data_IF_154521708903
#
_entry.id   IF_154521708903
#
_cell.length_a   1.000
_cell.length_b   1.000
_cell.length_c   1.000
_cell.angle_alpha   90.00
_cell.angle_beta   90.00
_cell.angle_gamma   90.00
#
_symmetry.space_group_name_H-M   'P 1'
#
loop_
_entity.id
_entity.type
_entity.pdbx_description
1 polymer ?
#
# COMPACT_ATOMS: atom_id res chain seq x y z
N UNK A 1 0.74 -22.16 -17.60
CA UNK A 1 0.53 -21.77 -16.78
C UNK A 1 0.57 -20.18 -16.45
N UNK A 2 -0.18 -19.29 -16.16
CA UNK A 2 0.42 -17.73 -15.58
C UNK A 2 0.58 -17.52 -13.78
N UNK A 3 1.44 -16.64 -14.13
CA UNK A 3 2.00 -16.10 -12.88
C UNK A 3 1.85 -14.78 -12.58
N UNK A 4 0.91 -14.59 -11.42
CA UNK A 4 0.86 -12.90 -10.82
C UNK A 4 2.13 -12.80 -9.47
N UNK A 5 2.35 -11.89 -9.29
CA UNK A 5 3.17 -11.33 -8.38
C UNK A 5 1.63 -9.84 -7.89
N UNK A 6 1.53 -10.07 -6.29
CA UNK A 6 0.94 -9.27 -6.03
C UNK A 6 0.89 -8.94 -4.59
N UNK A 7 0.74 -7.36 -3.76
CA UNK A 7 1.38 -6.82 -3.19
C UNK A 7 -0.14 -6.41 -2.50
N UNK A 8 -0.24 -6.62 -0.67
CA UNK A 8 -1.45 -5.90 -0.04
C UNK A 8 -0.88 -5.56 1.26
N UNK A 9 -1.67 -4.36 1.55
CA UNK A 9 -1.53 -4.08 2.81
C UNK A 9 -2.46 -4.29 3.75
N UNK A 10 -2.31 -4.93 4.97
CA UNK A 10 -3.40 -4.73 6.14
C UNK A 10 -2.85 -4.26 6.90
N UNK A 11 -3.86 -3.15 7.30
CA UNK A 11 -3.82 -1.84 7.96
C UNK A 11 -4.68 -2.66 9.78
N UNK A 12 -4.96 -3.57 9.75
CA UNK A 12 -5.99 -3.96 11.21
C UNK A 12 -5.88 -5.80 11.17
N UNK A 13 -6.42 -6.69 12.19
CA UNK A 13 -6.38 -7.94 12.43
C UNK A 13 -5.73 -8.76 12.08
N UNK A 14 -4.28 -8.28 11.89
CA UNK A 14 -2.86 -9.04 12.09
C UNK A 14 -2.28 -8.05 12.15
N UNK A 15 -0.46 -8.33 12.96
CA UNK A 15 0.64 -7.31 13.23
C UNK A 15 1.96 -8.10 12.95
N UNK A 16 2.51 -7.24 12.06
CA UNK A 16 3.83 -7.41 11.82
C UNK A 16 4.43 -7.62 13.02
N UNK A 17 5.37 -8.86 12.98
CA UNK A 17 6.17 -9.27 13.99
C UNK A 17 8.05 -9.55 13.05
N UNK A 18 9.00 -8.90 14.04
CA UNK A 18 10.30 -9.09 13.55
C UNK A 18 10.63 -10.88 12.64
N UNK A 19 10.06 -11.88 13.19
CA UNK A 19 10.11 -12.72 12.93
C UNK A 19 9.40 -13.46 11.45
N UNK A 20 8.75 -12.57 11.20
CA UNK A 20 8.17 -12.22 9.68
C UNK A 20 8.98 -12.31 8.67
N UNK A 21 10.51 -11.68 9.09
CA UNK A 21 11.35 -11.60 7.81
C UNK A 21 12.07 -12.86 7.52
N UNK A 22 12.28 -13.80 8.73
CA UNK A 22 12.94 -15.26 8.27
C UNK A 22 11.73 -16.01 7.76
N UNK A 23 11.56 -15.93 6.39
CA UNK A 23 10.88 -16.91 5.78
C UNK A 23 10.65 -18.66 6.51
N UNK A 24 11.85 -19.16 6.96
CA UNK A 24 12.20 -20.51 7.49
C UNK A 24 11.41 -20.39 9.02
N UNK A 25 11.09 -19.03 9.64
CA UNK A 25 10.57 -19.08 10.97
C UNK A 25 9.36 -19.83 11.39
N UNK A 26 8.70 -20.24 12.10
CA UNK A 26 7.43 -21.12 12.34
C UNK A 26 6.40 -19.70 12.04
N UNK A 27 6.33 -18.44 12.58
CA UNK A 27 5.71 -17.38 12.65
C UNK A 27 5.41 -17.15 11.35
N UNK A 28 6.72 -16.99 10.38
CA UNK A 28 6.14 -16.46 8.80
C UNK A 28 5.38 -17.76 7.99
N UNK A 29 5.94 -19.03 8.45
CA UNK A 29 5.29 -20.36 8.01
C UNK A 29 3.63 -20.70 8.22
N UNK A 30 3.32 -20.02 9.56
CA UNK A 30 1.92 -20.20 10.43
C UNK A 30 1.26 -19.20 9.38
N UNK A 31 1.58 -17.61 9.08
CA UNK A 31 1.01 -16.63 8.92
C UNK A 31 0.85 -16.55 7.03
N UNK A 32 1.96 -17.09 6.61
CA UNK A 32 1.67 -17.44 4.84
C UNK A 32 0.93 -18.41 4.62
N UNK A 33 0.68 -19.82 5.67
CA UNK A 33 -0.11 -20.88 5.31
C UNK A 33 -1.62 -19.89 5.43
N UNK A 34 -1.99 -19.31 6.51
CA UNK A 34 -3.46 -18.50 6.76
C UNK A 34 -3.59 -17.82 5.63
N UNK A 35 -2.38 -16.88 4.89
CA UNK A 35 -2.99 -16.06 4.03
C UNK A 35 -2.97 -16.82 2.56
N UNK A 36 -2.45 -17.56 2.40
CA UNK A 36 -2.29 -18.60 1.18
C UNK A 36 -3.99 -19.55 0.88
N UNK A 37 -3.72 -19.81 2.36
CA UNK A 37 -5.27 -20.69 2.66
C UNK A 37 -6.49 -19.64 2.14
N UNK A 38 -6.52 -18.11 2.72
CA UNK A 38 -7.49 -17.32 2.61
C UNK A 38 -7.46 -16.92 0.96
N UNK A 39 -6.52 -16.42 0.00
CA UNK A 39 -6.13 -16.22 -1.29
C UNK A 39 -6.89 -17.79 -1.84
N UNK A 40 -6.59 -18.72 -1.49
CA UNK A 40 -7.04 -20.04 -2.38
C UNK A 40 -8.61 -19.98 -2.27
N UNK A 41 -9.54 -20.07 -0.29
CA UNK A 41 -10.78 -20.05 -0.82
C UNK A 41 -11.62 -18.78 -1.71
N UNK A 42 -10.68 -17.36 -1.32
CA UNK A 42 -11.55 -16.40 -2.43
C UNK A 42 -11.02 -16.86 -3.75
N UNK A 43 -10.50 -17.24 -4.61
CA UNK A 43 -10.58 -18.35 -6.18
C UNK A 43 -11.11 -18.75 -6.26
N UNK A 44 -10.57 -19.94 -5.35
CA UNK A 44 -11.99 -21.25 -5.38
C UNK A 44 -13.49 -21.10 -5.09
N UNK A 45 -13.85 -19.86 -4.21
CA UNK A 45 -15.50 -18.86 -4.97
C UNK A 45 -15.48 -18.52 -5.24
N UNK A 46 -15.18 -17.68 -6.42
CA UNK A 46 -15.03 -16.98 -7.31
C UNK A 46 -15.50 -17.33 -8.95
N UNK A 47 -15.70 -16.43 -10.07
CA UNK A 47 -15.87 -17.57 -11.08
C UNK A 47 -14.93 -17.90 -11.76
N UNK A 48 -13.34 -17.86 -11.12
CA UNK A 48 -11.99 -18.46 -11.58
C UNK A 48 -11.61 -19.77 -10.99
N UNK A 49 -12.72 -20.49 -10.07
CA UNK A 49 -12.84 -21.81 -9.33
C UNK A 49 -12.02 -22.72 -10.59
N UNK A 50 -10.99 -23.46 -10.01
CA UNK A 50 -9.99 -24.50 -10.24
C UNK A 50 -9.37 -24.21 -11.43
N UNK A 51 -9.18 -22.54 -11.94
CA UNK A 51 -7.76 -21.97 -12.35
C UNK A 51 -6.90 -21.85 -11.63
N UNK A 52 -7.02 -21.57 -10.21
CA UNK A 52 -5.77 -21.40 -9.49
C UNK A 52 -5.44 -23.05 -8.77
N UNK A 53 -3.93 -22.90 -9.76
CA UNK A 53 -3.03 -23.54 -8.89
C UNK A 53 -2.33 -23.46 -7.40
N UNK A 54 -1.60 -22.72 -7.31
CA UNK A 54 -1.05 -22.48 -6.65
C UNK A 54 -1.11 -20.76 -5.65
N UNK A 55 -1.29 -20.31 -4.32
CA UNK A 55 -0.96 -19.16 -3.79
C UNK A 55 0.26 -19.75 -3.30
N UNK A 56 1.14 -18.64 -3.31
CA UNK A 56 2.27 -18.67 -2.04
C UNK A 56 2.29 -17.75 -1.88
N UNK A 57 2.77 -16.88 -0.46
CA UNK A 57 3.16 -15.80 0.26
C UNK A 57 5.12 -16.02 -0.20
N UNK A 58 5.42 -14.53 -0.39
CA UNK A 58 6.54 -14.43 -1.05
C UNK A 58 7.61 -14.22 0.48
N UNK A 59 6.60 -12.90 0.97
CA UNK A 59 7.33 -12.35 1.85
C UNK A 59 6.43 -11.57 3.09
N UNK A 60 6.75 -10.77 4.06
CA UNK A 60 6.02 -10.16 4.86
C UNK A 60 7.09 -8.55 4.83
N UNK A 61 6.41 -7.33 4.96
CA UNK A 61 7.10 -6.69 5.51
C UNK A 61 5.99 -5.60 6.61
N UNK A 62 7.19 -5.30 7.30
CA UNK A 62 6.50 -4.01 7.81
C UNK A 62 5.44 -2.92 7.29
N UNK A 63 4.38 -2.62 7.67
CA UNK A 63 3.87 -1.11 7.31
C UNK A 63 4.59 -0.04 7.59
N UNK A 64 5.12 1.15 6.72
CA UNK A 64 5.24 2.25 7.37
C UNK A 64 4.64 2.95 8.06
N UNK A 65 3.30 3.04 7.53
CA UNK A 65 2.36 3.83 7.37
C UNK A 65 1.29 3.82 9.12
N UNK A 66 1.73 2.14 9.16
CA UNK A 66 0.87 2.11 10.31
C UNK A 66 1.72 0.95 11.70
N UNK A 67 1.62 1.50 12.58
CA UNK A 67 2.39 0.90 14.10
C UNK A 67 2.74 -0.89 14.19
N UNK A 68 1.44 -1.28 13.27
CA UNK A 68 1.39 -2.55 13.44
C UNK A 68 0.79 -3.43 12.11
N UNK A 69 0.37 -2.45 11.18
CA UNK A 69 0.13 -3.05 9.98
C UNK A 69 1.35 -3.88 9.27
N UNK A 70 1.12 -4.89 7.96
CA UNK A 70 2.12 -5.53 7.58
C UNK A 70 1.60 -5.09 5.79
N UNK A 71 2.64 -5.23 5.03
CA UNK A 71 2.52 -6.00 3.73
C UNK A 71 2.64 -7.26 3.42
N UNK A 72 2.24 -7.60 2.76
CA UNK A 72 1.89 -9.16 2.20
C UNK A 72 2.46 -9.07 0.93
N UNK A 73 3.27 -9.94 0.28
CA UNK A 73 3.25 -9.57 -1.15
C UNK A 73 3.49 -11.54 -1.36
N UNK A 74 2.81 -11.57 -2.06
CA UNK A 74 2.18 -12.92 -2.71
C UNK A 74 2.29 -13.46 -3.77
N UNK A 75 2.25 -14.67 -4.58
CA UNK A 75 2.21 -15.02 -5.78
C UNK A 75 1.46 -16.16 -6.21
N UNK A 76 0.48 -16.18 -7.57
CA UNK A 76 -0.89 -16.52 -7.78
C UNK A 76 -0.11 -17.27 -8.90
N UNK A 77 -0.41 -18.54 -8.97
CA UNK A 77 -0.30 -19.31 -10.13
C UNK A 77 -1.51 -20.25 -10.48
N UNK A 78 -2.03 -19.68 -12.04
CA UNK A 78 -2.76 -19.70 -12.88
C UNK A 78 -2.64 -20.64 -13.94
N UNK A 79 -3.66 -21.94 -14.23
CA UNK A 79 -4.21 -22.80 -15.25
C UNK A 79 -4.93 -21.92 -16.44
N UNK A 80 -4.02 -21.57 -17.25
CA UNK A 80 -4.96 -20.99 -18.54
C UNK A 80 -5.99 -21.63 -19.29
N UNK A 81 -5.70 -23.16 -19.46
CA UNK A 81 -6.80 -24.02 -19.91
C UNK A 81 -7.98 -24.30 -19.03
N UNK A 82 -8.03 -23.65 -17.81
CA UNK A 82 -8.84 -23.40 -16.99
C UNK A 82 -10.00 -22.02 -16.49
N UNK A 83 -9.26 -21.23 -17.17
CA UNK A 83 -9.60 -20.02 -17.33
C UNK A 83 -10.95 -19.94 -18.13
N UNK A 84 -12.28 -19.46 -18.06
CA UNK A 84 -13.20 -19.26 -18.98
C UNK A 84 -13.00 -18.49 -19.77
N UNK A 85 -13.89 -18.46 -21.24
CA UNK A 85 -13.31 -18.46 -22.46
C UNK A 85 -13.67 -16.75 -23.01
N UNK A 86 -14.59 -16.24 -21.50
CA UNK A 86 -15.02 -15.05 -21.56
C UNK A 86 -14.20 -13.83 -20.79
N UNK A 87 -12.65 -14.33 -20.41
CA UNK A 87 -11.20 -13.77 -19.87
C UNK A 87 -10.75 -13.16 -21.00
N UNK A 88 -11.08 -11.89 -21.33
CA UNK A 88 -9.94 -11.26 -21.99
C UNK A 88 -8.86 -10.75 -21.86
N UNK A 89 -8.91 -10.46 -20.57
CA UNK A 89 -7.67 -9.51 -20.04
C UNK A 89 -7.75 -10.76 -18.67
N UNK A 90 -6.52 -12.00 -18.64
CA UNK A 90 -6.76 -12.47 -17.22
C UNK A 90 -6.25 -11.69 -15.84
N UNK A 91 -5.47 -10.81 -15.82
CA UNK A 91 -4.65 -9.76 -15.12
C UNK A 91 -5.69 -8.83 -14.08
N UNK A 92 -6.62 -8.06 -14.76
CA UNK A 92 -7.59 -8.01 -14.31
C UNK A 92 -8.75 -9.04 -13.97
N UNK A 93 -9.07 -9.49 -14.58
CA UNK A 93 -10.07 -10.19 -13.96
C UNK A 93 -9.33 -11.15 -12.65
N UNK A 94 -8.31 -11.47 -12.63
CA UNK A 94 -7.47 -12.21 -11.02
C UNK A 94 -7.84 -11.01 -9.59
N UNK A 95 -7.29 -9.34 -10.07
CA UNK A 95 -7.22 -8.64 -9.87
C UNK A 95 -8.96 -8.38 -8.94
N UNK A 96 -9.44 -8.12 -9.87
CA UNK A 96 -11.27 -7.67 -9.81
C UNK A 96 -12.09 -8.99 -8.65
N UNK A 97 -11.41 -10.60 -8.63
CA UNK A 97 -12.22 -11.15 -7.79
C UNK A 97 -11.49 -11.01 -6.49
N UNK A 98 -10.09 -10.46 -6.47
CA UNK A 98 -9.93 -10.43 -5.26
C UNK A 98 -10.39 -8.96 -4.49
N UNK A 99 -10.51 -7.51 -5.51
CA UNK A 99 -11.13 -6.98 -4.87
C UNK A 99 -12.32 -6.83 -4.89
N UNK A 100 -13.20 -7.61 -5.36
CA UNK A 100 -14.83 -8.12 -5.03
C UNK A 100 -14.82 -8.10 -3.89
N UNK A 101 -13.80 -9.76 -2.88
CA UNK A 101 -13.73 -9.90 -1.98
C UNK A 101 -13.65 -8.72 -0.79
N UNK A 102 -12.54 -7.81 -1.04
CA UNK A 102 -11.98 -6.71 0.21
C UNK A 102 -13.23 -5.97 -0.12
N UNK A 103 -13.77 -5.89 -1.18
CA UNK A 103 -15.03 -4.75 -1.13
C UNK A 103 -16.45 -5.24 -0.56
N UNK A 104 -16.14 -6.64 -0.61
CA UNK A 104 -17.13 -7.25 0.15
C UNK A 104 -17.93 -6.44 1.64
N UNK A 105 -19.58 -6.31 1.86
CA UNK A 105 -19.63 -6.31 3.24
C UNK A 105 -20.03 -7.74 3.81
N UNK A 106 -19.44 -8.81 2.95
CA UNK A 106 -19.21 -10.26 3.91
C UNK A 106 -18.28 -10.80 3.11
N UNK A 107 -16.86 -10.22 3.66
CA UNK A 107 -16.08 -11.31 2.79
C UNK A 107 -15.76 -12.95 3.41
N UNK A 108 -15.92 -13.34 2.68
CA UNK A 108 -15.22 -14.77 2.38
C UNK A 108 -14.40 -15.36 3.55
N UNK A 109 -13.24 -14.71 3.23
CA UNK A 109 -12.13 -15.55 3.54
C UNK A 109 -11.26 -13.77 4.72
N UNK A 110 -11.33 -12.76 3.72
CA UNK A 110 -10.79 -11.83 4.87
C UNK A 110 -11.64 -11.07 5.78
N UNK A 111 -12.48 -11.66 6.03
CA UNK A 111 -13.65 -11.19 7.40
C UNK A 111 -12.88 -10.49 8.73
N UNK A 112 -11.41 -10.98 8.89
CA UNK A 112 -10.84 -10.97 10.32
C UNK A 112 -9.81 -9.76 10.01
N UNK A 113 -9.93 -9.31 8.75
CA UNK A 113 -8.51 -8.34 8.37
C UNK A 113 -8.72 -7.18 8.19
N UNK A 114 -8.20 -5.98 8.17
CA UNK A 114 -8.92 -4.84 7.33
C UNK A 114 -7.52 -4.65 6.66
N UNK A 115 -7.93 -4.61 5.44
CA UNK A 115 -6.96 -4.49 4.26
C UNK A 115 -7.32 -2.85 3.75
N UNK A 116 -6.30 -2.18 3.06
CA UNK A 116 -6.30 -1.23 2.50
C UNK A 116 -6.49 -1.27 1.21
N UNK A 117 -7.68 -1.10 0.61
CA UNK A 117 -7.50 -1.49 -0.71
C UNK A 117 -7.19 -1.09 -1.88
N UNK A 118 -6.81 0.32 -2.16
CA UNK A 118 -5.78 0.86 -2.56
C UNK A 118 -4.64 0.40 -2.84
N UNK A 119 -4.13 -0.24 -2.18
CA UNK A 119 -2.74 -1.07 -1.92
C UNK A 119 -3.04 -2.17 -2.61
N UNK A 120 -3.75 -3.02 -3.23
CA UNK A 120 -3.70 -4.34 -3.99
C UNK A 120 -3.08 -3.56 -5.42
N UNK A 121 -1.97 -4.02 -5.45
CA UNK A 121 -1.48 -4.50 -7.10
C UNK A 121 -1.26 -5.66 -7.38
N UNK A 122 -1.37 -6.16 -8.51
CA UNK A 122 -1.43 -7.31 -9.03
C UNK A 122 -0.64 -6.74 -10.44
N UNK A 123 0.37 -8.17 -10.85
CA UNK A 123 1.12 -8.01 -11.68
C UNK A 123 1.16 -9.20 -12.41
N UNK A 124 1.41 -9.68 -13.51
CA UNK A 124 1.76 -10.40 -14.44
C UNK A 124 3.39 -10.72 -14.47
N UNK A 125 3.76 -11.76 -13.94
CA UNK A 125 5.07 -12.36 -13.99
C UNK A 125 5.25 -12.55 -15.34
N UNK A 126 6.09 -11.67 -16.50
CA UNK A 126 6.51 -11.90 -17.48
C UNK A 126 7.63 -12.84 -17.45
N UNK A 127 8.13 -13.78 -17.97
CA UNK A 127 9.69 -14.31 -18.02
C UNK A 127 10.65 -13.44 -18.58
N UNK A 128 10.94 -12.42 -18.09
CA UNK A 128 11.90 -11.58 -18.31
C UNK A 128 12.70 -11.16 -17.13
N UNK A 129 13.75 -11.79 -17.02
CA UNK A 129 14.83 -11.31 -16.18
C UNK A 129 14.49 -9.95 -15.10
N UNK A 130 14.86 -10.31 -14.09
CA UNK A 130 14.90 -9.43 -12.73
C UNK A 130 15.46 -8.04 -13.06
N UNK A 131 14.78 -7.19 -12.88
CA UNK A 131 14.93 -5.45 -13.06
C UNK A 131 14.93 -4.92 -11.29
N UNK A 132 15.99 -5.06 -10.23
CA UNK A 132 16.53 -4.21 -9.94
C UNK A 132 15.03 -3.18 -9.45
N UNK A 133 15.22 -2.97 -7.61
CA UNK A 133 14.42 -2.16 -7.02
C UNK A 133 14.77 -1.13 -7.25
N UNK A 134 13.48 -0.18 -7.90
CA UNK A 134 13.56 1.53 -7.80
C UNK A 134 14.85 1.84 -8.18
N UNK A 135 15.36 2.46 -9.12
CA UNK A 135 16.18 3.68 -9.48
C UNK A 135 15.49 5.04 -9.09
N UNK A 136 15.96 5.90 -8.10
CA UNK A 136 15.88 7.17 -7.87
C UNK A 136 15.03 7.92 -8.90
N UNK A 137 14.01 8.98 -8.76
CA UNK A 137 13.84 9.21 -9.93
C UNK A 137 14.51 10.69 -10.30
N UNK A 138 15.31 11.33 -11.18
CA UNK A 138 16.47 11.63 -11.16
C UNK A 138 15.79 13.38 -11.17
N UNK A 139 16.01 13.79 -9.93
CA UNK A 139 15.97 15.36 -9.55
C UNK A 139 16.65 16.00 -10.83
N UNK A 140 15.60 17.12 -11.08
CA UNK A 140 16.16 18.06 -12.47
C UNK A 140 17.71 18.96 -11.72
N UNK A 141 18.89 18.26 -12.19
CA UNK A 141 20.00 19.16 -12.15
C UNK A 141 19.65 20.24 -12.95
N UNK A 142 19.87 21.56 -12.15
CA UNK A 142 19.81 22.93 -12.64
C UNK A 142 20.94 23.12 -13.55
N UNK A 143 20.81 22.94 -14.91
CA UNK A 143 21.99 23.52 -16.33
C UNK A 143 22.38 24.49 -15.29
N UNK A 144 23.88 24.84 -15.25
CA UNK A 144 24.96 25.37 -15.16
C UNK A 144 25.49 26.13 -16.39
N UNK A 145 24.37 26.99 -17.08
CA UNK A 145 24.91 27.49 -18.43
C UNK A 145 24.27 29.09 -18.23
N UNK A 146 25.11 30.11 -18.62
CA UNK A 146 24.78 30.99 -18.58
C UNK A 146 24.77 32.39 -17.30
N UNK A 147 25.47 32.68 -16.69
CA UNK A 147 25.58 33.68 -15.70
C UNK A 147 26.04 34.99 -17.05
N UNK A 148 24.66 35.64 -17.56
CA UNK A 148 25.33 36.97 -18.24
C UNK A 148 25.12 37.88 -17.07
N UNK A 149 26.65 38.04 -17.17
CA UNK A 149 27.62 39.53 -16.24
C UNK A 149 26.54 40.49 -16.84
N UNK A 150 25.43 40.81 -16.09
CA UNK A 150 24.53 42.43 -16.32
C UNK A 150 25.09 43.16 -15.68
N UNK A 151 25.82 44.04 -16.23
CA UNK A 151 26.86 44.98 -15.86
C UNK A 151 26.32 46.28 -15.40
N UNK A 152 25.11 45.79 -14.24
CA UNK A 152 24.17 47.36 -13.79
C UNK A 152 25.31 48.37 -12.79
N UNK A 153 25.94 49.24 -12.97
CA UNK A 153 26.72 50.54 -12.57
C UNK A 153 25.02 51.66 -12.36
N UNK A 154 24.97 51.45 -10.39
CA UNK A 154 24.08 52.31 -10.59
C UNK A 154 23.41 52.38 -8.80
N UNK A 155 24.52 53.15 -7.89
CA UNK A 155 23.90 53.95 -7.38
C UNK A 155 23.42 53.31 -5.67
N UNK A 156 24.18 53.53 -4.69
CA UNK A 156 23.93 54.02 -3.49
C UNK A 156 22.88 53.30 -2.31
N UNK A 157 23.18 53.20 -0.97
CA UNK A 157 23.14 52.63 -0.12
C UNK A 157 21.80 53.64 0.56
N UNK A 158 20.98 53.27 1.41
CA UNK A 158 20.50 53.56 2.73
C UNK A 158 19.72 52.85 3.53
N UNK A 159 19.88 53.10 4.83
CA UNK A 159 19.69 51.67 5.97
C UNK A 159 18.63 52.48 6.99
N UNK A 160 18.08 51.13 7.56
CA UNK A 160 17.06 51.44 8.37
C UNK A 160 15.73 51.40 8.89
N UNK A 161 15.48 50.40 9.75
CA UNK A 161 13.51 50.31 9.56
C UNK A 161 13.52 48.65 10.17
N UNK A 162 13.74 47.96 11.21
CA UNK A 162 12.58 48.73 12.64
C UNK A 162 11.77 47.15 12.98
N UNK A 163 11.73 46.48 14.49
CA UNK A 163 11.07 45.52 14.60
C UNK A 163 10.22 46.41 15.62
N UNK A 164 9.00 45.27 15.50
CA UNK A 164 7.85 44.93 16.88
C UNK A 164 6.67 45.56 16.23
N UNK A 165 5.70 45.01 16.55
CA UNK A 165 4.51 44.88 17.13
C UNK A 165 4.15 43.44 16.89
N UNK A 166 3.97 42.66 18.86
CA UNK A 166 3.13 43.63 19.71
C UNK A 166 1.37 42.66 19.74
N UNK A 167 0.90 41.37 20.63
CA UNK A 167 -0.07 41.00 20.45
C UNK A 167 -1.18 41.77 21.49
N UNK A 168 -2.91 41.51 21.83
CA UNK A 168 -3.24 41.25 22.98
C UNK A 168 -3.90 40.09 22.77
N UNK A 169 -4.17 38.75 23.79
CA UNK A 169 -4.83 39.09 25.04
C UNK A 169 -6.29 38.69 24.48
N UNK A 170 -6.79 37.99 25.59
CA UNK A 170 -8.52 38.07 25.62
C UNK A 170 -8.72 36.05 25.63
N UNK A 171 -8.46 35.26 27.23
CA UNK A 171 -9.07 34.47 27.96
C UNK A 171 -10.34 35.36 28.43
N UNK A 172 -11.68 34.24 28.68
CA UNK A 172 -12.25 34.40 29.38
C UNK A 172 -12.70 32.84 29.69
N UNK A 173 -12.54 31.91 30.88
CA UNK A 173 -13.46 31.55 31.53
C UNK A 173 -14.88 31.19 31.84
N UNK A 174 -14.86 29.73 31.88
CA UNK A 174 -16.12 29.06 32.87
C UNK A 174 -17.74 29.71 32.85
N UNK A 175 -18.13 28.56 32.10
CA UNK A 175 -19.60 28.40 33.27
C UNK A 175 -20.02 27.06 33.56
N UNK A 176 -20.52 26.20 34.86
CA UNK A 176 -21.33 25.34 34.59
C UNK A 176 -23.07 25.40 34.76
N UNK A 177 -23.45 24.67 34.60
CA UNK A 177 -25.22 24.30 35.06
C UNK A 177 -25.39 23.40 34.31
N UNK A 178 -25.96 22.12 34.89
CA UNK A 178 -26.86 21.24 35.73
C UNK A 178 -27.94 20.92 34.71
N UNK A 179 -28.27 19.18 35.01
CA UNK A 179 -29.71 18.45 35.05
C UNK A 179 -30.81 19.23 35.45
N UNK A 180 -31.70 18.64 34.62
CA UNK A 180 -32.90 18.44 35.79
C UNK A 180 -33.35 17.13 35.15
N UNK A 181 -33.97 16.36 36.33
CA UNK A 181 -35.08 15.15 35.97
C UNK A 181 -36.13 15.11 35.57
N UNK A 182 -36.65 14.54 34.45
CA UNK A 182 -37.81 13.83 34.84
C UNK A 182 -37.98 12.39 34.62
#
# INVERSE_FOLDING_TARGET
EVRYAGELRVTQGDSWIPDLVVVESPAFKAKATKYEKMLQTVYEKSFLKGSLRKAKVVRFIKNPASSRGLIIHFRLALDRRKLPSHVDNTELAVQDVLLQELMSLEPIAFHNVAVDIDSLHLARETESVGVEVGTVPPTPQPREDDVQVIKVEGTQEAPGGAIMIRKPSGSPTRKQEELPQQ
#
